data_IF_366720245822
#
_entry.id   IF_366720245822
#
_cell.length_a   1.000
_cell.length_b   1.000
_cell.length_c   1.000
_cell.angle_alpha   90.00
_cell.angle_beta   90.00
_cell.angle_gamma   90.00
#
_symmetry.space_group_name_H-M   'P 1'
#
loop_
_entity.id
_entity.type
_entity.pdbx_description
1 polymer ?
#
# COMPACT_ATOMS: atom_id res chain seq x y z
N UNK A 1 -9.70 -18.14 -29.25
CA UNK A 1 -9.94 -18.65 -28.11
C UNK A 1 -9.81 -20.08 -27.95
N UNK A 2 -8.59 -21.02 -27.04
CA UNK A 2 -8.93 -22.13 -26.67
C UNK A 2 -9.56 -22.36 -25.71
N UNK A 3 -10.55 -22.10 -25.77
CA UNK A 3 -11.72 -22.75 -24.37
C UNK A 3 -12.23 -23.84 -24.55
N UNK A 4 -12.04 -24.69 -24.31
CA UNK A 4 -11.85 -25.63 -24.39
C UNK A 4 -13.10 -26.75 -23.39
N UNK A 5 -13.17 -25.86 -22.03
CA UNK A 5 -14.80 -26.62 -21.26
C UNK A 5 -14.68 -25.18 -20.37
N UNK A 6 -14.29 -24.50 -20.30
CA UNK A 6 -14.78 -23.16 -19.49
C UNK A 6 -15.89 -23.00 -19.83
N UNK A 7 -16.56 -22.47 -18.71
CA UNK A 7 -18.11 -21.94 -18.91
C UNK A 7 -18.39 -20.86 -18.32
N UNK A 8 -19.44 -20.12 -18.72
CA UNK A 8 -20.07 -18.26 -18.21
C UNK A 8 -18.95 -17.54 -18.30
N UNK A 9 -17.99 -17.89 -19.43
CA UNK A 9 -16.74 -16.63 -19.40
C UNK A 9 -17.32 -15.40 -20.47
N UNK A 10 -16.35 -14.45 -19.86
CA UNK A 10 -17.31 -13.25 -20.72
C UNK A 10 -15.82 -12.31 -21.38
N UNK A 11 -15.51 -12.67 -22.34
CA UNK A 11 -14.51 -12.16 -23.27
C UNK A 11 -15.00 -10.67 -24.24
N UNK A 12 -14.40 -9.63 -23.97
CA UNK A 12 -14.61 -8.72 -24.69
C UNK A 12 -13.47 -7.64 -25.65
N UNK A 13 -12.95 -7.92 -26.67
CA UNK A 13 -11.42 -6.78 -26.72
C UNK A 13 -10.71 -8.23 -28.03
N UNK A 14 -9.81 -7.14 -28.38
CA UNK A 14 -8.93 -8.64 -29.01
C UNK A 14 -7.85 -8.71 -27.98
N UNK A 15 -7.95 -10.11 -27.94
CA UNK A 15 -7.05 -11.07 -27.76
C UNK A 15 -7.40 -11.12 -26.09
N UNK A 16 -9.01 -11.17 -25.58
CA UNK A 16 -9.51 -11.19 -24.22
C UNK A 16 -9.75 -12.71 -23.81
N UNK A 17 -8.90 -13.00 -22.97
CA UNK A 17 -9.39 -14.50 -22.45
C UNK A 17 -8.73 -15.50 -23.71
N UNK A 18 -7.42 -15.05 -24.56
CA UNK A 18 -7.14 -15.80 -25.41
C UNK A 18 -6.90 -17.35 -25.19
N UNK A 19 -5.56 -17.19 -24.18
CA UNK A 19 -5.21 -18.36 -23.54
C UNK A 19 -6.39 -19.68 -22.78
N UNK A 20 -7.54 -18.97 -22.27
CA UNK A 20 -8.50 -19.94 -21.43
C UNK A 20 -9.26 -21.18 -21.98
N UNK A 21 -8.65 -21.95 -21.13
CA UNK A 21 -8.60 -23.34 -21.56
C UNK A 21 -9.91 -24.22 -20.72
N UNK A 22 -10.02 -24.11 -19.17
CA UNK A 22 -10.46 -24.99 -18.48
C UNK A 22 -11.23 -23.57 -17.72
N UNK A 23 -11.37 -22.45 -17.50
CA UNK A 23 -10.81 -21.58 -16.11
C UNK A 23 -12.35 -21.21 -16.94
N UNK A 24 -13.54 -20.59 -15.79
CA UNK A 24 -14.58 -20.23 -15.76
C UNK A 24 -15.15 -19.24 -14.67
N UNK A 25 -16.53 -18.37 -14.79
CA UNK A 25 -17.07 -17.42 -14.71
C UNK A 25 -15.79 -16.19 -14.78
N UNK A 26 -15.17 -15.86 -15.71
CA UNK A 26 -14.20 -15.33 -16.17
C UNK A 26 -14.64 -13.87 -17.02
N UNK A 27 -14.63 -13.07 -16.51
CA UNK A 27 -15.05 -11.48 -17.17
C UNK A 27 -14.09 -10.46 -17.34
N UNK A 28 -13.93 -10.23 -18.78
CA UNK A 28 -12.33 -9.66 -19.30
C UNK A 28 -13.04 -8.79 -20.83
N UNK A 29 -12.63 -7.48 -20.59
CA UNK A 29 -12.74 -6.60 -21.07
C UNK A 29 -12.00 -5.48 -21.41
N UNK A 30 -11.23 -5.83 -22.86
CA UNK A 30 -10.15 -4.62 -23.09
C UNK A 30 -9.35 -5.56 -24.01
N UNK A 31 -8.26 -4.79 -24.51
CA UNK A 31 -6.95 -5.31 -25.20
C UNK A 31 -6.13 -6.19 -24.41
N UNK A 32 -6.33 -7.38 -24.59
CA UNK A 32 -5.17 -8.65 -23.81
C UNK A 32 -5.41 -8.82 -22.33
N UNK A 33 -6.91 -7.99 -21.95
CA UNK A 33 -7.38 -8.65 -20.82
C UNK A 33 -7.22 -9.85 -20.81
N UNK A 34 -6.74 -10.61 -19.27
CA UNK A 34 -6.53 -11.63 -19.12
C UNK A 34 -6.11 -12.71 -20.31
N UNK A 35 -5.22 -12.63 -20.90
CA UNK A 35 -4.75 -13.00 -22.15
C UNK A 35 -3.92 -14.32 -21.81
N UNK A 36 -3.07 -14.70 -20.74
CA UNK A 36 -2.66 -15.91 -20.01
C UNK A 36 -3.28 -16.40 -19.33
N UNK A 37 -4.70 -15.94 -18.65
CA UNK A 37 -5.67 -17.10 -17.59
C UNK A 37 -5.68 -18.09 -18.48
N UNK A 38 -5.52 -19.46 -17.83
CA UNK A 38 -5.81 -20.81 -18.38
C UNK A 38 -6.70 -21.66 -17.96
N UNK A 39 -6.30 -22.02 -16.53
CA UNK A 39 -7.32 -22.44 -15.57
C UNK A 39 -7.81 -21.99 -14.36
N UNK A 40 -7.35 -20.44 -14.28
CA UNK A 40 -8.38 -19.84 -13.60
C UNK A 40 -9.78 -19.15 -13.36
N UNK A 41 -10.30 -19.00 -12.52
CA UNK A 41 -11.64 -19.25 -12.14
C UNK A 41 -12.16 -17.62 -11.65
N UNK A 42 -13.41 -17.04 -11.89
CA UNK A 42 -13.58 -16.15 -10.96
C UNK A 42 -13.62 -14.50 -10.67
N UNK A 43 -12.41 -14.40 -12.25
CA UNK A 43 -12.27 -13.21 -12.30
C UNK A 43 -12.61 -11.89 -12.72
N UNK A 44 -12.58 -11.01 -12.65
CA UNK A 44 -13.02 -9.80 -13.26
C UNK A 44 -11.59 -8.66 -13.89
N UNK A 45 -11.38 -9.04 -15.17
CA UNK A 45 -10.64 -7.96 -15.79
C UNK A 45 -10.95 -6.88 -16.44
N UNK A 46 -10.99 -5.68 -16.39
CA UNK A 46 -11.49 -4.91 -17.24
C UNK A 46 -10.50 -3.69 -17.30
N UNK A 47 -9.87 -3.49 -18.52
CA UNK A 47 -8.57 -2.49 -19.42
C UNK A 47 -7.76 -3.49 -19.82
N UNK A 48 -6.65 -2.51 -20.70
CA UNK A 48 -5.77 -3.10 -21.71
C UNK A 48 -4.49 -3.90 -20.68
N UNK A 49 -4.43 -5.07 -21.32
CA UNK A 49 -3.36 -5.47 -20.10
C UNK A 49 -3.73 -5.58 -18.72
N UNK A 50 -4.70 -5.98 -18.32
CA UNK A 50 -5.27 -6.17 -17.48
C UNK A 50 -5.29 -7.61 -16.68
N UNK A 51 -4.94 -8.04 -15.75
CA UNK A 51 -4.79 -9.48 -15.48
C UNK A 51 -4.00 -10.26 -16.35
N UNK A 52 -2.76 -9.30 -17.21
CA UNK A 52 -2.38 -10.34 -18.40
C UNK A 52 -1.45 -11.32 -18.06
N UNK A 53 -0.95 -11.57 -17.29
CA UNK A 53 -0.03 -12.92 -16.45
C UNK A 53 -0.89 -13.74 -15.55
N UNK A 54 -1.73 -13.40 -15.33
CA UNK A 54 -2.46 -14.29 -14.32
C UNK A 54 -2.97 -15.41 -14.48
N UNK A 55 -2.39 -16.32 -14.86
CA UNK A 55 -2.56 -17.89 -15.18
C UNK A 55 -3.77 -18.58 -14.46
N UNK A 56 -2.97 -18.99 -12.94
CA UNK A 56 -4.20 -19.77 -12.53
C UNK A 56 -4.90 -19.64 -11.16
N UNK A 57 -4.43 -18.21 -11.12
CA UNK A 57 -5.24 -16.85 -10.10
C UNK A 57 -6.57 -17.19 -10.32
N UNK A 58 -7.13 -17.39 -8.96
CA UNK A 58 -8.75 -16.96 -9.08
C UNK A 58 -9.14 -15.77 -8.10
N UNK A 59 -10.56 -15.36 -8.45
CA UNK A 59 -11.38 -14.59 -7.21
C UNK A 59 -10.32 -13.19 -7.11
N UNK A 60 -9.83 -12.94 -8.52
CA UNK A 60 -9.20 -11.26 -8.48
C UNK A 60 -10.24 -10.78 -9.03
N UNK A 61 -10.27 -9.16 -8.76
CA UNK A 61 -10.64 -8.07 -9.31
C UNK A 61 -10.09 -7.23 -9.64
N UNK A 62 -9.37 -6.76 -10.99
CA UNK A 62 -8.54 -5.93 -11.64
C UNK A 62 -9.20 -4.62 -12.49
N UNK A 63 -9.30 -3.71 -12.29
CA UNK A 63 -9.26 -2.09 -13.03
C UNK A 63 -8.73 -1.37 -13.79
N UNK A 64 -8.21 -1.23 -14.53
CA UNK A 64 -7.61 -0.34 -15.50
C UNK A 64 -6.04 -0.87 -16.29
N UNK A 65 -5.33 0.03 -16.51
CA UNK A 65 -4.35 -0.36 -17.63
C UNK A 65 -3.27 -0.95 -16.82
N UNK A 66 -3.06 -2.03 -17.07
CA UNK A 66 -1.84 -3.52 -16.45
C UNK A 66 -2.45 -3.11 -15.00
N UNK A 67 -3.51 -3.07 -14.43
CA UNK A 67 -3.55 -3.49 -13.62
C UNK A 67 -3.41 -5.24 -13.43
N UNK A 68 -2.97 -5.26 -11.96
CA UNK A 68 -2.52 -6.65 -11.86
C UNK A 68 -2.14 -7.93 -13.11
N UNK A 69 -0.75 -7.17 -13.53
CA UNK A 69 0.22 -7.53 -14.59
C UNK A 69 0.61 -8.85 -14.87
N UNK A 70 0.92 -9.10 -13.32
CA UNK A 70 1.93 -10.06 -12.94
C UNK A 70 1.03 -11.50 -12.68
N UNK A 71 1.82 -12.78 -12.21
CA UNK A 71 1.02 -14.02 -12.32
C UNK A 71 0.85 -14.02 -10.71
N UNK A 72 -0.64 -13.26 -10.73
CA UNK A 72 -0.69 -13.26 -9.54
C UNK A 72 -1.45 -14.34 -8.83
N UNK A 73 -1.25 -14.26 -7.27
CA UNK A 73 -2.14 -15.48 -6.67
C UNK A 73 -3.83 -15.12 -6.93
N UNK A 74 -4.45 -15.58 -5.18
CA UNK A 74 -5.90 -15.35 -5.45
C UNK A 74 -6.60 -14.17 -4.51
N UNK A 75 -7.35 -13.74 -4.87
CA UNK A 75 -8.19 -13.12 -4.34
C UNK A 75 -7.70 -11.47 -3.79
N UNK A 76 -6.94 -11.37 -5.04
CA UNK A 76 -6.61 -9.79 -5.39
C UNK A 76 -7.79 -8.70 -5.92
N UNK A 77 -7.52 -7.62 -4.96
CA UNK A 77 -8.48 -6.34 -5.80
C UNK A 77 -7.37 -5.56 -6.18
N UNK A 78 -7.55 -5.00 -7.37
CA UNK A 78 -6.70 -3.63 -8.34
C UNK A 78 -7.56 -3.07 -8.61
N UNK A 79 -7.34 -1.91 -8.26
CA UNK A 79 -8.11 -0.92 -8.70
C UNK A 79 -7.53 0.55 -9.27
N UNK A 80 -6.78 0.91 -10.18
CA UNK A 80 -5.89 1.93 -10.83
C UNK A 80 -5.12 1.23 -11.67
N UNK A 81 -4.59 2.16 -12.62
CA UNK A 81 -3.67 2.19 -13.92
C UNK A 81 -2.51 1.33 -13.01
N UNK A 82 -2.18 0.54 -13.21
CA UNK A 82 -1.14 0.04 -12.32
C UNK A 82 -1.06 -0.69 -11.16
N UNK A 83 -1.80 -0.71 -10.59
CA UNK A 83 -2.00 -1.28 -9.04
C UNK A 83 -2.06 -2.36 -9.03
N UNK A 84 -1.20 -2.81 -7.88
CA UNK A 84 -0.84 -4.42 -7.78
C UNK A 84 0.32 -5.18 -8.90
N UNK A 85 0.50 -3.94 -10.04
CA UNK A 85 1.45 -4.43 -11.17
C UNK A 85 1.76 -6.07 -11.43
N UNK A 86 2.99 -5.66 -10.16
CA UNK A 86 4.40 -6.72 -9.83
C UNK A 86 3.46 -8.07 -9.25
N UNK A 87 2.66 -8.07 -8.43
CA UNK A 87 2.19 -9.22 -7.33
C UNK A 87 1.55 -10.00 -8.23
N UNK A 88 2.44 -10.98 -6.98
CA UNK A 88 2.49 -13.02 -7.13
C UNK A 88 1.71 -13.43 -5.70
N UNK A 89 1.75 -12.55 -5.06
CA UNK A 89 0.77 -13.11 -3.71
C UNK A 89 -0.47 -12.91 -3.80
N UNK A 90 -1.04 -12.88 -2.90
CA UNK A 90 -2.25 -13.36 -2.53
C UNK A 90 -3.34 -12.64 -1.48
N UNK A 91 -4.93 -12.46 -1.35
CA UNK A 91 -5.15 -11.41 -0.75
C UNK A 91 -5.09 -9.97 -0.40
N UNK A 92 -4.39 -9.42 -1.31
CA UNK A 92 -4.04 -8.06 -1.31
C UNK A 92 -5.16 -7.12 -2.15
N UNK A 93 -5.30 -6.13 -1.84
CA UNK A 93 -6.15 -5.11 -1.90
C UNK A 93 -6.15 -3.33 -2.02
N UNK A 94 -5.74 -2.91 -3.20
CA UNK A 94 -5.10 -1.84 -3.90
C UNK A 94 -5.94 -0.81 -4.76
N UNK A 95 -6.18 0.53 -4.11
CA UNK A 95 -6.75 1.31 -5.01
C UNK A 95 -6.31 2.67 -5.18
N UNK A 96 -5.84 3.12 -6.46
CA UNK A 96 -4.75 4.43 -6.96
C UNK A 96 -4.11 4.14 -8.14
N UNK A 97 -3.74 4.99 -8.22
CA UNK A 97 -2.63 5.38 -10.02
C UNK A 97 -1.17 4.30 -8.79
N UNK A 98 -0.82 3.56 -9.78
CA UNK A 98 0.34 2.34 -9.36
C UNK A 98 0.60 2.13 -7.72
N UNK A 99 -0.96 2.26 -6.83
CA UNK A 99 -0.95 1.62 -5.60
C UNK A 99 -0.58 -0.25 -5.78
N UNK A 100 0.62 -0.23 -4.80
CA UNK A 100 1.22 -1.72 -4.34
C UNK A 100 1.82 -1.65 -5.78
N UNK A 101 2.36 -1.10 -6.47
CA UNK A 101 3.51 -1.47 -7.25
C UNK A 101 4.47 -2.23 -7.56
N UNK A 102 5.04 -1.89 -6.34
CA UNK A 102 6.09 -2.77 -5.89
C UNK A 102 6.17 -4.49 -4.84
N UNK A 103 4.83 -4.74 -4.88
CA UNK A 103 4.24 -5.13 -3.92
C UNK A 103 4.91 -6.63 -4.82
N UNK A 104 5.72 -7.77 -4.69
CA UNK A 104 5.92 -9.11 -5.16
C UNK A 104 5.38 -9.72 -4.19
N UNK A 105 5.85 -10.74 -3.33
CA UNK A 105 5.08 -11.98 -2.98
C UNK A 105 4.86 -11.54 -1.82
N UNK A 106 4.45 -10.14 -1.25
CA UNK A 106 3.42 -9.95 0.10
C UNK A 106 2.01 -10.45 -0.19
N UNK A 107 1.62 -10.48 1.20
CA UNK A 107 0.20 -10.89 1.04
C UNK A 107 -0.39 -10.10 2.24
N UNK A 108 -2.08 -10.25 2.08
CA UNK A 108 -2.87 -9.68 2.86
C UNK A 108 -2.34 -7.95 2.80
N UNK A 109 -2.20 -7.48 1.94
CA UNK A 109 -2.01 -5.97 2.24
C UNK A 109 -2.99 -4.92 1.91
N UNK A 110 -3.54 -4.24 2.26
CA UNK A 110 -4.68 -2.88 2.14
C UNK A 110 -3.81 -1.71 1.75
N UNK A 111 -3.72 -1.12 0.70
CA UNK A 111 -2.54 -0.22 -0.05
C UNK A 111 -3.97 0.97 -0.86
N UNK A 112 -4.15 2.03 -0.36
CA UNK A 112 -4.93 2.95 -0.77
C UNK A 112 -4.03 4.36 -0.89
N UNK A 113 -4.05 4.93 -2.54
CA UNK A 113 -3.95 6.42 -2.85
C UNK A 113 -2.68 5.65 -3.79
N UNK A 114 -2.65 7.43 -4.64
CA UNK A 114 -1.76 7.03 -5.80
C UNK A 114 -0.22 6.95 -5.59
N UNK A 115 0.94 5.78 -5.93
CA UNK A 115 1.98 5.53 -5.18
C UNK A 115 2.00 4.62 -4.16
N UNK A 116 1.31 4.83 -3.31
CA UNK A 116 1.45 3.88 -1.81
C UNK A 116 1.53 2.74 -2.07
N UNK A 117 2.20 2.48 -1.03
CA UNK A 117 3.34 1.26 -0.74
C UNK A 117 4.61 1.18 -1.79
N UNK A 118 5.37 2.20 -2.43
CA UNK A 118 6.21 2.83 -2.90
C UNK A 118 7.64 2.98 -2.16
N UNK A 119 8.32 3.30 -2.52
CA UNK A 119 9.45 3.82 -2.19
C UNK A 119 8.96 5.65 -2.12
N UNK A 120 9.35 5.95 -1.15
CA UNK A 120 8.80 7.27 -0.08
C UNK A 120 7.38 7.49 0.71
N UNK A 121 6.60 6.01 0.12
CA UNK A 121 5.21 6.03 1.39
C UNK A 121 5.60 5.94 2.59
N UNK A 122 4.67 6.06 3.16
CA UNK A 122 4.43 5.88 4.67
C UNK A 122 4.78 4.55 4.92
N UNK A 123 6.12 3.84 5.77
CA UNK A 123 6.13 2.39 6.18
C UNK A 123 7.31 2.07 4.35
N UNK A 124 7.45 3.10 3.60
CA UNK A 124 8.71 2.53 2.80
C UNK A 124 8.02 1.72 1.77
N UNK A 125 8.95 1.05 1.12
CA UNK A 125 8.66 -0.47 -0.22
C UNK A 125 8.13 -1.68 0.32
N UNK A 126 6.67 -2.00 0.34
CA UNK A 126 6.24 -3.26 0.34
C UNK A 126 6.76 -4.21 -0.99
N UNK A 127 7.57 -4.28 -0.66
CA UNK A 127 8.21 -5.09 -1.68
C UNK A 127 7.08 -6.87 -1.57
N UNK A 128 8.12 -7.36 -0.35
CA UNK A 128 7.42 -8.84 0.22
C UNK A 128 6.72 -9.01 1.60
N UNK A 129 6.13 -7.31 2.11
CA UNK A 129 5.63 -7.11 3.51
C UNK A 129 4.35 -7.59 3.00
N UNK A 130 3.85 -8.26 4.61
CA UNK A 130 2.67 -9.09 4.61
C UNK A 130 1.70 -8.41 5.76
N UNK A 131 0.40 -8.51 5.57
CA UNK A 131 0.05 -7.90 6.89
C UNK A 131 0.01 -6.30 7.04
N UNK A 132 0.00 -5.76 6.31
CA UNK A 132 0.24 -3.87 5.91
C UNK A 132 -0.65 -2.99 5.30
N UNK A 133 -1.22 -2.28 5.87
CA UNK A 133 -1.86 -1.05 5.64
C UNK A 133 -1.13 0.30 5.07
N UNK A 134 -1.05 0.58 4.24
CA UNK A 134 -0.49 1.54 3.53
C UNK A 134 -1.45 2.73 2.84
N UNK A 135 -1.40 3.55 3.47
CA UNK A 135 -2.34 5.10 3.14
C UNK A 135 -1.40 6.26 2.36
N UNK A 136 -1.47 6.54 1.22
CA UNK A 136 -0.80 7.45 0.55
C UNK A 136 0.91 7.35 0.41
N UNK A 137 1.07 8.46 -0.48
CA UNK A 137 3.04 8.90 -0.45
C UNK A 137 3.38 9.37 0.02
N UNK A 138 4.41 9.85 0.18
CA UNK A 138 5.45 11.25 0.83
C UNK A 138 4.80 12.43 0.61
N UNK A 139 3.79 12.49 -0.45
CA UNK A 139 2.89 14.24 -0.61
C UNK A 139 1.80 14.08 0.39
N UNK A 140 1.19 13.25 1.18
CA UNK A 140 -0.15 13.51 1.53
C UNK A 140 0.21 14.14 3.35
N UNK A 141 0.51 14.72 3.28
CA UNK A 141 0.51 16.08 3.86
C UNK A 141 -0.65 16.01 5.20
N UNK A 142 -1.84 15.66 5.13
CA UNK A 142 -2.80 15.80 6.19
C UNK A 142 -3.53 14.28 6.29
N UNK A 143 -3.98 13.68 7.52
CA UNK A 143 -5.05 12.62 7.13
C UNK A 143 -6.94 13.02 8.50
N UNK A 144 -7.58 13.85 7.64
CA UNK A 144 -8.85 14.32 8.14
C UNK A 144 -9.59 13.03 9.10
N UNK A 145 -9.37 13.14 9.87
CA UNK A 145 -10.02 11.69 10.74
C UNK A 145 -10.66 12.14 11.41
N UNK A 146 -12.57 12.01 12.18
CA UNK A 146 -12.79 12.60 12.55
C UNK A 146 -13.12 11.67 14.04
N UNK A 147 -12.42 10.57 14.30
CA UNK A 147 -12.26 10.15 15.04
C UNK A 147 -10.71 9.51 15.28
N UNK A 148 -10.59 9.14 16.97
CA UNK A 148 -9.15 8.95 16.93
C UNK A 148 -9.42 7.18 16.42
N UNK A 149 -8.11 6.88 15.93
CA UNK A 149 -7.63 5.50 16.02
C UNK A 149 -7.60 4.56 17.29
N UNK A 150 -8.23 3.65 17.05
CA UNK A 150 -8.48 2.81 18.16
C UNK A 150 -6.93 1.44 18.37
N UNK A 151 -6.38 1.89 19.21
CA UNK A 151 -4.85 1.12 19.10
C UNK A 151 -5.14 -0.44 20.18
N UNK A 152 -5.61 -1.32 19.69
CA UNK A 152 -5.80 -2.50 20.98
C UNK A 152 -4.68 -2.30 22.00
N UNK A 153 -4.80 -1.97 22.90
CA UNK A 153 -3.96 -1.60 23.91
C UNK A 153 -4.48 -2.36 25.10
N UNK A 154 -4.71 -3.44 25.44
CA UNK A 154 -5.54 -4.35 26.72
C UNK A 154 -3.97 -5.45 27.51
N UNK A 155 -4.28 -5.19 29.26
CA UNK A 155 -3.28 -5.49 29.50
C UNK A 155 -3.44 -7.28 29.53
N UNK A 156 -4.25 -7.75 28.95
CA UNK A 156 -4.28 -9.19 28.43
C UNK A 156 -3.35 -9.77 27.43
N UNK A 157 -3.24 -9.01 26.70
CA UNK A 157 -2.62 -9.15 25.33
C UNK A 157 -0.95 -8.53 25.42
N UNK A 158 -0.59 -8.49 27.03
CA UNK A 158 0.92 -8.07 27.30
C UNK A 158 1.06 -8.98 28.07
N UNK A 159 2.40 -9.42 27.99
CA UNK A 159 3.53 -10.37 29.11
C UNK A 159 4.56 -9.65 29.66
N UNK A 160 5.30 -10.23 30.45
CA UNK A 160 6.39 -9.73 31.15
C UNK A 160 6.40 -8.14 31.37
N UNK A 161 5.79 -7.94 32.26
CA UNK A 161 5.88 -6.62 33.13
C UNK A 161 6.94 -6.79 34.03
N UNK A 162 8.03 -5.88 33.70
CA UNK A 162 8.57 -5.49 34.97
C UNK A 162 8.07 -4.55 35.51
N UNK A 163 8.63 -4.17 36.82
CA UNK A 163 8.46 -3.00 37.40
C UNK A 163 9.62 -2.09 37.10
N UNK A 164 8.70 -0.61 36.20
CA UNK A 164 9.81 0.71 36.12
C UNK A 164 10.80 0.92 37.42
N UNK A 165 11.73 0.64 37.52
CA UNK A 165 12.71 1.55 38.00
C UNK A 165 13.40 2.38 38.36
N UNK A 166 12.28 3.43 37.29
CA UNK A 166 12.81 4.74 37.22
C UNK A 166 11.68 5.65 38.38
N UNK A 167 12.29 6.10 39.23
CA UNK A 167 12.02 6.83 40.36
C UNK A 167 11.07 8.08 40.42
N UNK A 168 11.30 8.99 41.07
CA UNK A 168 10.23 10.60 41.29
C UNK A 168 11.73 11.40 40.39
N UNK A 169 12.93 10.70 40.61
CA UNK A 169 13.90 11.85 39.56
C UNK A 169 13.97 11.68 38.09
N UNK A 170 13.69 10.23 37.54
CA UNK A 170 13.05 10.59 35.96
C UNK A 170 11.83 11.40 35.81
N UNK A 171 10.74 11.15 36.91
CA UNK A 171 9.60 12.27 36.29
C UNK A 171 10.47 13.32 36.32
N UNK A 172 11.10 14.02 37.30
CA UNK A 172 11.15 15.43 37.57
C UNK A 172 12.57 15.53 36.07
N UNK A 173 12.94 14.59 35.56
CA UNK A 173 13.90 14.97 34.38
C UNK A 173 13.52 15.15 33.19
N UNK A 174 12.31 14.33 33.07
CA UNK A 174 11.23 14.61 32.12
C UNK A 174 10.98 16.17 31.68
N UNK A 175 11.07 16.86 31.29
CA UNK A 175 11.16 18.22 30.43
C UNK A 175 9.87 18.61 29.38
N UNK A 176 8.78 18.26 29.31
CA UNK A 176 7.85 19.23 28.63
C UNK A 176 8.00 20.17 28.19
N UNK A 177 8.14 20.34 26.58
CA UNK A 177 8.03 21.89 25.79
C UNK A 177 6.80 21.68 24.94
N UNK A 178 6.41 22.69 24.86
CA UNK A 178 5.91 23.23 23.70
C UNK A 178 6.24 23.76 22.42
N UNK A 179 5.80 23.08 21.07
CA UNK A 179 6.53 23.14 20.19
C UNK A 179 5.56 23.27 18.54
N UNK A 180 6.00 23.94 17.48
CA UNK A 180 5.26 24.02 16.27
C UNK A 180 6.15 22.94 15.38
N UNK A 181 5.23 22.66 14.53
CA UNK A 181 5.84 21.45 13.69
C UNK A 181 6.65 22.73 12.12
N UNK A 182 7.51 22.26 11.83
CA UNK A 182 8.41 22.82 10.70
C UNK A 182 9.27 21.50 10.55
N UNK A 183 8.33 20.82 9.04
CA UNK A 183 8.60 19.56 8.86
C UNK A 183 9.29 19.36 7.76
N UNK A 184 10.54 18.85 8.15
CA UNK A 184 11.85 18.67 6.34
C UNK A 184 11.10 18.13 5.09
N UNK A 185 10.54 17.95 5.23
CA UNK A 185 9.86 17.54 4.15
C UNK A 185 8.82 18.31 3.18
N UNK A 186 9.02 19.77 3.84
CA UNK A 186 8.60 21.08 3.15
C UNK A 186 9.76 21.55 2.24
N UNK A 187 11.11 21.61 2.63
CA UNK A 187 11.84 21.95 1.93
C UNK A 187 12.64 21.11 1.34
N UNK A 188 13.49 21.47 0.13
CA UNK A 188 14.28 21.23 -0.74
C UNK A 188 13.52 20.93 -2.21
N UNK A 189 14.32 20.73 -3.32
CA UNK A 189 13.45 20.31 -4.32
C UNK A 189 13.24 18.56 -4.80
N UNK A 190 11.96 18.36 -4.32
CA UNK A 190 11.73 16.70 -4.03
C UNK A 190 11.92 16.27 -5.61
N UNK A 191 12.14 16.81 -7.08
CA UNK A 191 12.17 16.37 -8.26
C UNK A 191 13.67 16.66 -9.01
N UNK A 192 14.58 16.56 -7.79
CA UNK A 192 15.95 16.62 -8.44
C UNK A 192 16.09 14.98 -7.38
N UNK A 193 17.35 14.65 -8.40
CA UNK A 193 17.88 12.93 -8.04
C UNK A 193 18.36 13.18 -7.24
N UNK A 194 19.24 14.05 -6.28
CA UNK A 194 20.21 13.87 -5.35
C UNK A 194 19.22 14.26 -4.21
N UNK A 195 17.94 14.44 -4.04
CA UNK A 195 17.32 15.04 -3.01
C UNK A 195 17.18 14.01 -1.85
N UNK A 196 17.67 14.63 -0.67
CA UNK A 196 17.46 14.08 0.36
C UNK A 196 16.98 14.58 1.93
N UNK A 197 16.11 13.65 2.06
CA UNK A 197 14.91 14.31 3.24
C UNK A 197 15.97 14.68 4.49
N UNK A 198 16.67 13.67 4.73
CA UNK A 198 17.58 13.83 6.44
C UNK A 198 18.52 14.91 5.99
N UNK A 199 19.00 15.47 4.85
CA UNK A 199 19.99 16.79 4.44
C UNK A 199 18.80 17.95 4.82
N UNK A 200 17.41 18.22 4.99
CA UNK A 200 17.08 18.92 4.41
C UNK A 200 17.13 19.98 6.16
N UNK A 201 16.86 20.89 6.18
CA UNK A 201 16.90 21.84 7.45
C UNK A 201 15.83 22.81 7.55
N UNK A 202 14.80 22.85 8.00
CA UNK A 202 13.78 23.73 8.78
C UNK A 202 14.35 24.76 9.11
N UNK A 203 14.18 25.78 8.28
CA UNK A 203 14.43 27.35 8.80
C UNK A 203 13.22 28.42 8.96
N UNK A 204 11.77 27.95 9.53
CA UNK A 204 10.58 28.16 9.82
C UNK A 204 9.84 29.12 8.89
N UNK A 205 10.28 28.72 7.78
CA UNK A 205 9.20 29.62 6.36
C UNK A 205 8.00 28.47 6.19
N UNK A 206 8.07 27.09 6.57
CA UNK A 206 6.93 26.52 6.55
C UNK A 206 5.90 25.84 7.95
N UNK A 207 6.43 26.75 9.05
CA UNK A 207 5.99 26.54 10.24
C UNK A 207 4.49 26.57 10.54
N UNK A 208 4.06 25.36 11.44
CA UNK A 208 2.75 25.61 11.59
C UNK A 208 2.39 26.74 12.53
N UNK A 209 0.91 26.92 12.68
CA UNK A 209 0.46 28.17 13.46
C UNK A 209 0.34 27.52 14.86
N UNK A 210 -0.34 26.76 15.12
CA UNK A 210 -0.53 25.97 16.26
C UNK A 210 0.42 25.63 17.23
N UNK A 211 0.43 25.32 18.32
CA UNK A 211 1.46 25.07 19.08
C UNK A 211 0.72 23.05 19.74
N UNK A 212 2.09 22.58 19.71
CA UNK A 212 1.60 20.58 20.33
C UNK A 212 2.69 20.38 21.41
N UNK A 213 2.28 20.02 22.36
CA UNK A 213 2.66 19.49 23.82
C UNK A 213 3.31 18.24 23.43
N UNK A 214 5.04 18.37 24.05
CA UNK A 214 4.95 16.61 23.91
C UNK A 214 6.41 17.36 24.50
N UNK A 215 7.46 15.93 24.13
CA UNK A 215 9.02 15.85 24.63
C UNK A 215 10.06 16.05 23.17
N UNK A 216 11.04 16.62 23.51
CA UNK A 216 12.15 16.12 22.68
C UNK A 216 12.49 14.34 22.97
N UNK A 217 12.00 13.83 21.57
CA UNK A 217 12.38 12.49 21.73
C UNK A 217 14.28 12.03 21.75
N UNK A 218 14.95 12.63 22.20
CA UNK A 218 16.42 12.92 22.08
C UNK A 218 16.66 13.04 23.45
N UNK A 219 16.01 13.95 24.37
CA UNK A 219 16.44 14.49 25.36
C UNK A 219 15.69 12.97 26.20
N UNK A 220 14.53 12.33 25.76
CA UNK A 220 13.87 11.17 26.55
C UNK A 220 14.61 9.93 26.48
N UNK A 221 15.68 9.78 25.78
CA UNK A 221 16.62 8.78 25.46
C UNK A 221 17.51 9.24 26.09
N UNK A 222 18.15 10.06 26.51
CA UNK A 222 19.63 9.94 27.52
C UNK A 222 19.00 10.08 28.57
N UNK A 223 17.61 9.80 29.07
CA UNK A 223 17.58 9.47 30.71
C UNK A 223 17.68 8.33 31.19
#
# INVERSE_FOLDING_TARGET
QQNSTGSQNTAVGRSALIANTTGSNNTAVGYTAGDSVTTGAQNTFVGNGCGGATNDGAYNTAMGYTALAANSGNNNTAYGSQALYSTTGTNNTSCGYAAGYAITSGSNNLVLGTDAGRTGSPGGNFVSGSNVIGLGDENISAANIQVDWTVASDARDKTDFTALDLGLDFVNALAPVTYKWDKRSKYGDKSADDYDLEAQTPDGTHKEDWLDIGFKAQEVEAL
#
